data_IF_524214116295
#
_entry.id   IF_524214116295
#
_cell.length_a   1.000
_cell.length_b   1.000
_cell.length_c   1.000
_cell.angle_alpha   90.00
_cell.angle_beta   90.00
_cell.angle_gamma   90.00
#
_symmetry.space_group_name_H-M   'P 1'
#
loop_
_entity.id
_entity.type
_entity.pdbx_description
1 polymer ?
#
# COMPACT_ATOMS: atom_id res chain seq x y z
N UNK A 1 -21.20 -13.15 16.15
CA UNK A 1 -22.10 -12.23 16.42
C UNK A 1 -22.93 -11.24 15.90
N UNK A 2 -24.20 -11.87 16.02
CA UNK A 2 -25.25 -11.16 14.96
C UNK A 2 -26.57 -10.47 15.74
N UNK A 3 -26.08 -9.67 16.37
CA UNK A 3 -27.48 -9.01 17.90
C UNK A 3 -28.62 -8.67 16.73
N UNK A 4 -28.50 -8.18 15.24
CA UNK A 4 -30.00 -7.64 14.74
C UNK A 4 -31.18 -9.03 13.91
N UNK A 5 -30.17 -10.77 14.53
CA UNK A 5 -31.07 -11.52 14.57
C UNK A 5 -31.96 -11.87 15.67
N UNK A 6 -31.61 -11.50 17.31
CA UNK A 6 -32.04 -11.68 18.72
C UNK A 6 -32.90 -10.61 19.02
N UNK A 7 -32.67 -9.34 18.34
CA UNK A 7 -33.15 -8.14 19.08
C UNK A 7 -34.28 -6.81 18.40
N UNK A 8 -35.08 -6.65 18.35
CA UNK A 8 -35.80 -6.02 17.30
C UNK A 8 -35.73 -4.93 17.06
N UNK A 9 -35.39 -3.77 18.47
CA UNK A 9 -35.54 -2.74 18.25
C UNK A 9 -34.65 -1.21 18.28
N UNK A 10 -33.32 -1.93 19.22
CA UNK A 10 -32.33 -1.31 19.52
C UNK A 10 -31.12 -0.46 18.11
N UNK A 11 -31.60 -1.14 17.02
CA UNK A 11 -31.07 -1.40 15.88
C UNK A 11 -31.43 -0.57 14.36
N UNK A 12 -32.76 0.07 14.84
CA UNK A 12 -33.00 1.16 13.63
C UNK A 12 -32.84 2.68 14.03
N UNK A 13 -32.76 3.28 12.94
CA UNK A 13 -32.54 4.62 12.69
C UNK A 13 -33.80 5.65 13.63
N UNK A 14 -33.96 6.62 13.47
CA UNK A 14 -35.14 7.29 13.82
C UNK A 14 -36.71 7.56 12.83
N UNK A 15 -35.62 6.97 11.50
CA UNK A 15 -37.10 6.56 10.27
C UNK A 15 -37.29 5.22 10.24
N UNK A 16 -37.07 4.29 11.25
CA UNK A 16 -37.49 2.78 11.31
C UNK A 16 -36.57 2.15 10.28
N UNK A 17 -35.65 2.80 9.55
CA UNK A 17 -34.72 1.91 8.93
C UNK A 17 -33.35 1.04 10.03
N UNK A 18 -32.89 0.31 9.24
CA UNK A 18 -31.99 -0.82 9.91
C UNK A 18 -30.47 0.23 10.10
N UNK A 19 -30.18 0.15 11.34
CA UNK A 19 -28.97 0.92 11.52
C UNK A 19 -27.74 0.24 11.29
N UNK A 20 -26.90 0.76 9.84
CA UNK A 20 -25.55 0.45 9.56
C UNK A 20 -24.44 -0.60 10.18
N UNK A 21 -24.06 -1.39 9.67
CA UNK A 21 -22.99 -2.00 10.94
C UNK A 21 -21.94 -1.75 11.49
N UNK A 22 -21.42 -0.50 10.43
CA UNK A 22 -20.67 0.66 11.36
C UNK A 22 -21.35 1.43 12.51
N UNK A 23 -22.53 2.06 12.02
CA UNK A 23 -23.28 2.42 13.00
C UNK A 23 -23.39 1.88 14.76
N UNK A 24 -24.04 0.67 14.33
CA UNK A 24 -24.00 -0.37 15.22
C UNK A 24 -22.70 -0.49 16.14
N UNK A 25 -21.78 -0.70 15.26
CA UNK A 25 -20.41 -0.94 16.11
C UNK A 25 -19.96 0.43 16.72
N UNK A 26 -20.07 1.31 16.51
CA UNK A 26 -20.11 2.78 17.26
C UNK A 26 -20.97 2.93 18.11
N UNK A 27 -22.41 2.76 18.26
CA UNK A 27 -22.74 2.76 19.27
C UNK A 27 -22.88 1.67 20.72
N UNK A 28 -22.37 0.73 20.31
CA UNK A 28 -22.14 -0.52 21.30
C UNK A 28 -20.67 -0.33 21.77
N UNK A 29 -19.73 0.74 21.71
CA UNK A 29 -18.20 1.33 21.93
C UNK A 29 -18.24 2.69 22.50
N UNK A 30 -20.09 2.64 23.02
CA UNK A 30 -19.24 4.45 23.94
C UNK A 30 -18.89 5.26 23.08
N UNK A 31 -18.71 7.01 23.32
CA UNK A 31 -17.80 8.03 22.81
C UNK A 31 -16.08 7.36 22.70
N UNK A 32 -16.02 6.47 22.22
CA UNK A 32 -14.44 5.67 21.67
C UNK A 32 -13.66 7.35 20.91
N UNK A 33 -12.72 7.23 21.78
CA UNK A 33 -11.95 8.89 20.87
C UNK A 33 -11.04 8.21 19.69
N UNK A 34 -11.06 8.91 18.37
CA UNK A 34 -9.92 8.77 17.39
C UNK A 34 -9.39 7.62 17.95
N UNK A 35 -8.03 8.48 18.94
CA UNK A 35 -6.76 7.78 19.30
C UNK A 35 -7.24 6.51 19.80
N UNK A 36 -8.39 6.31 20.43
CA UNK A 36 -8.58 4.69 20.94
C UNK A 36 -9.09 3.72 19.94
N UNK A 37 -9.92 4.71 18.90
CA UNK A 37 -10.06 3.15 17.56
C UNK A 37 -8.53 2.92 17.02
N UNK A 38 -7.54 4.33 17.01
CA UNK A 38 -6.86 3.70 16.06
C UNK A 38 -5.82 3.01 16.96
N UNK A 39 -5.43 3.21 18.38
CA UNK A 39 -4.83 1.85 19.17
C UNK A 39 -5.38 0.67 19.20
N UNK A 40 -6.70 0.33 18.95
CA UNK A 40 -7.11 -0.63 18.68
C UNK A 40 -6.48 -1.83 17.47
N UNK A 41 -5.75 -0.92 16.22
CA UNK A 41 -5.49 -2.12 15.24
C UNK A 41 -4.19 -3.03 15.40
N UNK A 42 -4.89 -3.99 15.31
CA UNK A 42 -3.77 -4.94 15.77
C UNK A 42 -2.20 -4.50 15.19
N UNK A 43 -1.16 -4.68 15.94
CA UNK A 43 0.44 -4.00 15.55
C UNK A 43 0.62 -5.33 14.96
N UNK A 44 0.38 -6.70 14.94
CA UNK A 44 0.41 -7.82 14.19
C UNK A 44 0.53 -7.91 13.12
N UNK A 45 -0.69 -7.14 12.33
CA UNK A 45 -0.68 -6.87 10.54
C UNK A 45 0.50 -6.99 9.68
N UNK A 46 0.40 -7.10 8.69
CA UNK A 46 1.84 -6.40 7.87
C UNK A 46 1.33 -4.73 8.38
N UNK A 47 2.89 -4.66 7.71
CA UNK A 47 3.12 -3.21 8.44
C UNK A 47 2.37 -1.96 6.81
N UNK A 48 2.41 -2.53 5.82
CA UNK A 48 1.26 -1.79 4.80
C UNK A 48 -0.33 -1.93 5.23
N UNK A 49 -0.40 -3.28 5.84
CA UNK A 49 -1.88 -3.13 6.11
C UNK A 49 -2.37 -2.58 7.33
N UNK A 50 -1.35 -2.57 8.01
CA UNK A 50 -1.48 -1.85 9.36
C UNK A 50 -1.45 -0.02 9.30
N UNK A 51 -0.75 0.29 8.36
CA UNK A 51 -0.57 1.71 7.97
C UNK A 51 -2.27 2.09 7.28
N UNK A 52 -2.57 0.86 6.11
CA UNK A 52 -4.47 1.64 6.00
C UNK A 52 -5.11 1.41 6.80
N UNK A 53 -5.32 0.73 7.99
CA UNK A 53 -6.28 -0.09 8.77
C UNK A 53 -6.28 1.58 9.55
N UNK A 54 -4.97 2.22 9.94
CA UNK A 54 -4.82 3.27 10.60
C UNK A 54 -5.87 4.13 10.17
N UNK A 55 -4.95 4.65 8.94
CA UNK A 55 -5.78 5.63 8.07
C UNK A 55 -7.34 5.84 8.03
N UNK A 56 -7.34 4.54 7.39
CA UNK A 56 -9.35 4.63 7.48
C UNK A 56 -9.73 4.78 8.99
N UNK A 57 -9.49 4.27 9.93
CA UNK A 57 -9.98 4.66 11.33
C UNK A 57 -10.04 6.21 11.40
N UNK A 58 -8.61 6.74 11.27
CA UNK A 58 -8.95 8.22 11.40
C UNK A 58 -9.86 9.07 10.43
N UNK A 59 -9.51 8.53 9.40
CA UNK A 59 -10.78 8.74 8.33
C UNK A 59 -12.46 9.17 8.67
N UNK A 60 -12.62 7.68 9.24
CA UNK A 60 -13.80 7.16 9.63
C UNK A 60 -14.14 7.99 10.72
N UNK A 61 -13.33 8.44 11.53
CA UNK A 61 -12.99 9.67 12.81
C UNK A 61 -13.62 11.00 12.31
N UNK A 62 -13.98 11.60 10.82
CA UNK A 62 -14.20 12.69 10.50
C UNK A 62 -13.29 13.46 10.55
N UNK A 63 -11.66 12.87 10.34
CA UNK A 63 -10.51 13.53 10.11
C UNK A 63 -10.25 13.63 8.42
N UNK A 64 -10.15 14.98 7.70
CA UNK A 64 -9.79 14.92 6.99
C UNK A 64 -8.02 15.01 6.45
N UNK A 65 -8.17 13.56 5.37
CA UNK A 65 -6.74 12.69 4.64
C UNK A 65 -6.48 13.76 3.55
N UNK A 66 -5.31 13.79 3.54
CA UNK A 66 -4.71 14.54 2.28
C UNK A 66 -5.75 13.59 0.51
N UNK A 67 -5.85 14.21 0.06
CA UNK A 67 -6.29 13.47 -1.50
C UNK A 67 -5.24 13.01 -2.28
N UNK A 68 -5.77 12.20 -3.26
CA UNK A 68 -4.61 11.31 -4.10
C UNK A 68 -3.55 12.38 -4.75
N UNK A 69 -3.73 13.65 -5.30
CA UNK A 69 -2.84 14.79 -5.46
C UNK A 69 -2.17 15.32 -4.76
N UNK A 70 -2.56 15.53 -3.55
CA UNK A 70 -1.88 16.18 -2.40
C UNK A 70 -0.92 14.85 -1.65
N UNK A 71 -1.48 13.88 -1.95
CA UNK A 71 -0.44 12.45 -1.64
C UNK A 71 0.80 12.34 -2.63
N UNK A 72 0.34 12.26 -3.80
CA UNK A 72 1.52 12.27 -4.55
C UNK A 72 2.85 13.38 -4.46
N UNK A 73 2.20 14.77 -4.24
CA UNK A 73 2.89 15.88 -3.92
C UNK A 73 3.78 15.69 -3.04
N UNK A 74 3.26 14.96 -1.75
CA UNK A 74 4.04 14.49 -0.71
C UNK A 74 5.43 13.85 -0.31
N UNK A 75 4.76 12.55 -1.69
CA UNK A 75 5.40 11.66 -1.77
C UNK A 75 6.81 12.69 -2.93
N UNK A 76 6.79 13.13 -3.81
CA UNK A 76 7.62 14.24 -4.44
C UNK A 76 8.45 14.54 -3.64
N UNK A 77 8.25 15.52 -2.78
CA UNK A 77 8.77 16.21 -1.81
C UNK A 77 9.90 14.96 -0.66
N UNK A 78 9.20 14.07 -0.51
CA UNK A 78 10.28 12.91 0.11
C UNK A 78 11.26 12.42 -0.61
N UNK A 79 11.15 12.36 -1.76
CA UNK A 79 11.81 12.11 -2.67
C UNK A 79 12.98 12.86 -3.22
N UNK A 80 12.59 14.31 -3.63
CA UNK A 80 13.05 15.13 -3.53
C UNK A 80 14.43 15.64 -2.51
N UNK A 81 14.15 15.81 -1.30
CA UNK A 81 14.61 15.46 0.26
C UNK A 81 15.62 14.65 0.07
N UNK A 82 15.32 13.20 0.06
CA UNK A 82 15.77 12.00 -0.26
C UNK A 82 17.14 12.19 -1.05
N UNK A 83 17.08 12.70 -2.39
CA UNK A 83 18.13 12.78 -3.62
C UNK A 83 18.76 14.17 -3.22
N UNK A 84 18.91 15.41 -2.60
CA UNK A 84 19.69 16.26 -1.98
C UNK A 84 20.62 15.51 -1.18
N UNK A 85 19.70 14.87 -0.21
CA UNK A 85 20.85 13.93 0.81
C UNK A 85 22.32 13.09 0.14
N UNK A 86 21.00 11.94 -0.92
CA UNK A 86 22.30 11.19 -1.69
C UNK A 86 23.30 12.43 -2.52
N UNK A 87 23.06 13.41 -2.82
CA UNK A 87 23.76 14.15 -3.85
C UNK A 87 24.74 14.88 -2.91
N UNK A 88 24.63 14.92 -1.44
CA UNK A 88 25.12 15.79 -0.45
C UNK A 88 26.89 14.71 0.05
N UNK A 89 26.38 13.14 0.00
CA UNK A 89 26.68 12.12 0.93
C UNK A 89 26.22 11.64 1.54
N UNK A 90 25.19 12.30 2.21
CA UNK A 90 24.38 11.71 3.15
C UNK A 90 23.92 10.44 2.91
N UNK A 91 23.76 9.59 4.09
CA UNK A 91 22.23 8.60 4.34
C UNK A 91 20.79 9.02 4.00
N UNK A 92 19.53 8.42 3.33
CA UNK A 92 18.26 8.68 2.96
C UNK A 92 18.32 7.95 4.96
N UNK A 93 17.33 8.41 6.51
CA UNK A 93 16.74 8.30 7.44
C UNK A 93 15.81 7.32 7.02
N UNK A 94 15.59 6.53 8.14
CA UNK A 94 14.44 5.32 8.36
C UNK A 94 12.99 6.15 8.07
N UNK A 95 12.94 7.47 8.74
CA UNK A 95 11.86 8.36 8.57
C UNK A 95 11.00 8.34 7.31
N UNK A 96 12.10 8.74 6.50
CA UNK A 96 11.94 9.36 5.24
C UNK A 96 11.39 7.65 4.78
N UNK A 97 11.67 6.80 4.62
CA UNK A 97 11.45 5.65 3.61
C UNK A 97 10.35 5.47 4.66
N UNK A 98 9.80 5.26 5.80
CA UNK A 98 8.89 5.19 6.63
C UNK A 98 7.53 5.93 5.93
N UNK A 99 8.22 7.58 5.94
CA UNK A 99 6.96 8.15 5.72
C UNK A 99 6.52 7.64 4.21
N UNK A 100 7.41 7.58 2.84
CA UNK A 100 7.23 7.21 1.54
C UNK A 100 6.04 5.87 1.40
N UNK A 101 6.78 4.86 2.40
CA UNK A 101 6.06 3.14 2.24
C UNK A 101 4.21 4.05 3.33
N UNK A 102 4.02 4.73 3.63
CA UNK A 102 3.04 5.35 4.46
C UNK A 102 1.92 6.31 3.49
N UNK A 103 2.58 6.79 2.85
CA UNK A 103 2.18 7.68 2.13
C UNK A 103 1.49 7.03 0.78
N UNK A 104 2.77 5.75 0.69
CA UNK A 104 2.01 4.88 -0.98
C UNK A 104 1.01 4.45 -0.39
N UNK A 105 0.87 3.93 1.12
CA UNK A 105 -0.39 3.43 1.38
C UNK A 105 -1.39 4.03 1.60
N UNK A 106 -1.37 5.39 1.77
CA UNK A 106 -2.83 6.31 1.63
C UNK A 106 -2.97 6.40 0.05
N UNK A 107 -2.13 6.54 -0.87
CA UNK A 107 -2.57 6.80 -2.27
C UNK A 107 -3.14 5.34 -2.58
N UNK A 108 -3.05 4.33 -2.50
CA UNK A 108 -3.22 2.73 -2.88
C UNK A 108 -4.85 2.71 -2.16
N UNK A 109 -5.04 3.50 -0.98
CA UNK A 109 -6.50 3.33 -0.06
C UNK A 109 -7.49 4.26 -0.52
N UNK A 110 -6.58 5.58 -1.45
CA UNK A 110 -7.64 6.42 -2.31
C UNK A 110 -7.80 6.03 -3.53
N UNK A 111 -6.94 5.68 -3.87
CA UNK A 111 -7.91 4.75 -5.57
C UNK A 111 -8.18 3.46 -5.10
N UNK A 112 -8.64 3.01 -3.90
CA UNK A 112 -9.30 1.51 -3.94
C UNK A 112 -8.67 0.05 -4.41
N UNK A 113 -6.91 0.03 -4.25
CA UNK A 113 -6.09 -0.26 -4.39
C UNK A 113 -5.74 -1.25 -3.57
N UNK A 114 -5.74 -2.58 -3.33
CA UNK A 114 -5.37 -3.54 -2.13
C UNK A 114 -3.63 -3.44 -2.62
N UNK A 115 -2.58 -2.92 -1.76
CA UNK A 115 -1.72 -2.75 -1.46
C UNK A 115 -0.61 -3.91 -1.56
N UNK A 116 -1.08 -4.76 -0.47
CA UNK A 116 -0.62 -6.13 -0.51
C UNK A 116 -0.74 -6.88 -1.85
N UNK A 117 -1.97 -6.75 -2.30
CA UNK A 117 -1.93 -7.70 -3.51
C UNK A 117 -0.87 -6.92 -4.44
N UNK A 118 -0.99 -5.66 -4.78
CA UNK A 118 -0.38 -4.94 -5.80
C UNK A 118 1.06 -5.39 -5.68
N UNK A 119 1.63 -5.00 -4.44
CA UNK A 119 2.93 -5.45 -3.91
C UNK A 119 3.51 -6.87 -4.42
N UNK A 120 2.44 -7.68 -3.90
CA UNK A 120 2.40 -9.41 -3.99
C UNK A 120 2.65 -9.76 -5.56
N UNK A 121 1.64 -9.02 -6.40
CA UNK A 121 2.08 -9.43 -7.87
C UNK A 121 2.92 -9.01 -8.41
N UNK A 122 3.72 -7.59 -8.06
CA UNK A 122 4.82 -7.03 -8.72
C UNK A 122 5.64 -7.78 -8.49
N UNK A 123 6.26 -7.97 -7.23
CA UNK A 123 7.41 -9.40 -6.56
C UNK A 123 7.27 -10.70 -7.14
N UNK A 124 6.39 -10.97 -7.49
CA UNK A 124 5.51 -12.41 -8.62
C UNK A 124 6.28 -11.76 -9.68
N UNK A 125 6.09 -10.67 -10.25
CA UNK A 125 6.62 -10.65 -11.92
C UNK A 125 7.95 -10.00 -11.68
N UNK A 126 8.29 -9.69 -10.93
CA UNK A 126 9.62 -9.37 -10.51
C UNK A 126 10.60 -10.33 -10.51
N UNK A 127 10.40 -11.56 -9.58
CA UNK A 127 10.76 -13.00 -9.48
C UNK A 127 10.93 -13.47 -10.89
N UNK A 128 9.84 -13.49 -11.84
CA UNK A 128 9.94 -14.39 -13.04
C UNK A 128 10.46 -13.67 -13.96
N UNK A 129 10.72 -12.18 -14.04
CA UNK A 129 11.64 -11.65 -14.80
C UNK A 129 13.17 -11.99 -14.24
N UNK A 130 13.53 -11.80 -13.13
CA UNK A 130 14.89 -12.32 -12.86
C UNK A 130 15.07 -13.75 -13.30
N UNK A 131 14.16 -14.88 -12.83
CA UNK A 131 14.70 -16.08 -13.37
C UNK A 131 14.57 -16.10 -15.09
N UNK A 132 13.80 -15.41 -15.94
CA UNK A 132 14.39 -15.73 -17.03
C UNK A 132 15.51 -15.27 -17.90
N UNK A 133 15.89 -13.82 -17.09
CA UNK A 133 16.72 -12.76 -17.70
C UNK A 133 18.16 -13.91 -16.76
N UNK A 134 18.40 -14.46 -15.89
CA UNK A 134 19.47 -15.45 -15.16
C UNK A 134 19.26 -16.63 -16.31
N UNK A 135 18.58 -17.16 -16.51
CA UNK A 135 18.13 -18.16 -18.03
C UNK A 135 19.08 -17.77 -19.08
N UNK A 136 18.59 -16.56 -19.10
CA UNK A 136 18.84 -16.20 -20.92
C UNK A 136 20.96 -15.78 -20.71
N UNK A 137 21.14 -15.21 -19.46
CA UNK A 137 22.74 -14.87 -18.79
C UNK A 137 23.01 -16.35 -19.03
N UNK A 138 23.10 -17.76 -18.30
CA UNK A 138 23.42 -19.00 -18.53
C UNK A 138 23.60 -19.66 -20.10
N UNK A 139 22.75 -19.21 -20.66
CA UNK A 139 22.64 -20.04 -22.06
C UNK A 139 23.59 -19.42 -22.98
N UNK A 140 23.59 -18.06 -22.65
CA UNK A 140 24.87 -17.16 -23.56
C UNK A 140 25.89 -16.91 -22.84
N UNK A 141 26.50 -17.04 -21.82
CA UNK A 141 27.64 -17.11 -21.11
C UNK A 141 27.80 -16.41 -20.35
N UNK A 142 27.37 -15.06 -20.01
CA UNK A 142 26.93 -13.94 -19.78
C UNK A 142 27.14 -13.97 -18.31
N UNK A 143 28.18 -12.97 -17.72
CA UNK A 143 28.62 -13.13 -16.02
C UNK A 143 27.30 -12.25 -15.44
N UNK A 144 26.55 -12.69 -14.71
CA UNK A 144 26.00 -11.93 -13.81
C UNK A 144 26.49 -10.98 -13.07
N UNK A 145 28.03 -11.20 -12.14
CA UNK A 145 28.69 -10.55 -10.92
C UNK A 145 29.37 -9.22 -11.85
N UNK A 146 29.26 -8.79 -13.27
CA UNK A 146 28.81 -7.99 -13.82
C UNK A 146 28.41 -7.00 -14.59
N UNK A 147 27.14 -7.14 -14.42
CA UNK A 147 26.04 -6.80 -15.00
C UNK A 147 25.63 -5.61 -13.81
N UNK A 148 25.09 -4.19 -14.13
CA UNK A 148 24.72 -3.47 -13.35
C UNK A 148 23.11 -3.56 -13.15
N UNK A 149 22.21 -2.62 -12.86
CA UNK A 149 20.94 -2.75 -12.70
C UNK A 149 20.03 -2.20 -14.42
N UNK A 150 20.96 -1.04 -14.63
CA UNK A 150 20.48 -0.31 -16.22
C UNK A 150 20.74 -1.74 -17.46
N UNK A 151 21.40 -2.49 -17.60
CA UNK A 151 21.76 -3.74 -18.11
C UNK A 151 20.83 -4.92 -18.34
N UNK A 152 20.74 -4.67 -16.70
CA UNK A 152 19.42 -6.14 -16.34
C UNK A 152 18.02 -5.27 -16.81
N UNK A 153 17.79 -4.20 -16.25
CA UNK A 153 16.35 -3.22 -17.36
C UNK A 153 16.41 -3.50 -18.61
N UNK A 154 17.11 -3.38 -19.39
CA UNK A 154 17.09 -2.88 -20.82
C UNK A 154 16.97 -4.79 -21.55
N UNK A 155 17.96 -5.55 -20.71
CA UNK A 155 17.37 -6.61 -21.33
C UNK A 155 16.04 -7.23 -20.93
N UNK A 156 15.39 -7.17 -19.65
CA UNK A 156 13.59 -7.26 -19.48
C UNK A 156 13.09 -6.55 -20.27
N UNK A 157 13.19 -4.98 -21.03
CA UNK A 157 12.43 -4.25 -21.71
C UNK A 157 12.50 -5.00 -23.47
N UNK A 158 13.20 -5.95 -23.38
CA UNK A 158 13.47 -6.62 -24.58
C UNK A 158 12.93 -8.41 -24.58
N UNK A 159 13.07 -8.66 -23.90
CA UNK A 159 12.18 -9.74 -23.78
C UNK A 159 10.95 -9.89 -23.60
N UNK A 160 10.28 -9.13 -22.73
CA UNK A 160 8.79 -8.06 -23.01
C UNK A 160 8.23 -7.90 -23.99
N UNK A 161 9.01 -7.12 -25.14
CA UNK A 161 8.44 -7.15 -26.20
C UNK A 161 8.36 -8.13 -27.30
N UNK A 162 9.33 -8.94 -26.85
CA UNK A 162 9.32 -10.67 -27.84
C UNK A 162 8.46 -11.04 -27.26
N UNK A 163 7.97 -11.42 -26.05
CA UNK A 163 7.19 -11.98 -25.63
C UNK A 163 5.30 -11.46 -26.18
N UNK A 164 5.48 -10.08 -26.28
CA UNK A 164 4.72 -9.55 -26.93
C UNK A 164 4.17 -9.66 -28.69
N UNK A 165 5.02 -9.71 -28.77
CA UNK A 165 5.23 -9.72 -30.67
C UNK A 165 4.83 -11.33 -31.36
N UNK A 166 5.18 -12.33 -30.14
CA UNK A 166 4.46 -13.38 -30.02
C UNK A 166 3.54 -14.26 -29.80
N UNK A 167 2.70 -13.35 -29.18
CA UNK A 167 1.07 -13.32 -28.81
C UNK A 167 0.20 -12.72 -29.94
N UNK A 168 0.62 -12.10 -31.08
CA UNK A 168 -0.50 -11.67 -31.83
C UNK A 168 -0.15 -12.71 -33.20
#
# INVERSE_FOLDING_TARGET
RHPHIFKNDKFKNADGSFKGWEEIKNESHGHTTISRRVNRVPITFPALMYAQKVQKRIAAGGVQLPNSKAEIGAIRKILDEAESKIDSGESIDKDAVGALLFSAASLARQEKVDREEALSLYNKDFVALFNNIEKFSLQNHINFDTMDFATLKSLWQSENRSAEDESK
#
